data_IF_590868744975
#
_entry.id   IF_590868744975
#
_cell.length_a   1.000
_cell.length_b   1.000
_cell.length_c   1.000
_cell.angle_alpha   90.00
_cell.angle_beta   90.00
_cell.angle_gamma   90.00
#
_symmetry.space_group_name_H-M   'P 1'
#
loop_
_entity.id
_entity.type
_entity.pdbx_description
1 polymer ?
#
# COMPACT_ATOMS: atom_id res chain seq x y z
N UNK A 1 -11.98 16.07 -16.43
CA UNK A 1 -11.77 14.82 -15.95
C UNK A 1 -13.08 14.30 -15.09
N UNK A 2 -13.26 12.75 -15.46
CA UNK A 2 -14.49 12.40 -14.83
C UNK A 2 -14.44 11.18 -14.29
N UNK A 3 -14.51 10.14 -13.54
CA UNK A 3 -14.42 8.38 -13.85
C UNK A 3 -16.15 7.96 -14.01
N UNK A 4 -16.19 7.91 -14.94
CA UNK A 4 -17.74 7.55 -15.74
C UNK A 4 -18.42 6.58 -14.74
N UNK A 5 -19.40 7.30 -14.31
CA UNK A 5 -20.69 7.15 -13.34
C UNK A 5 -20.14 6.96 -11.63
N UNK A 6 -19.35 7.86 -11.54
CA UNK A 6 -18.72 8.34 -9.78
C UNK A 6 -19.33 9.79 -9.66
N UNK A 7 -20.33 9.80 -8.59
CA UNK A 7 -20.62 11.06 -7.79
C UNK A 7 -19.31 11.22 -7.12
N UNK A 8 -18.65 12.55 -7.81
CA UNK A 8 -17.68 13.50 -7.44
C UNK A 8 -18.22 14.10 -6.17
N UNK A 9 -17.93 14.37 -4.42
CA UNK A 9 -18.14 15.30 -3.30
C UNK A 9 -18.20 16.58 -4.08
N UNK A 10 -19.23 17.36 -3.56
CA UNK A 10 -19.22 18.66 -4.12
C UNK A 10 -18.16 19.52 -3.94
N UNK A 11 -17.50 20.23 -5.04
CA UNK A 11 -16.76 21.43 -4.65
C UNK A 11 -16.68 21.94 -3.72
N UNK A 12 -15.24 21.96 -2.77
CA UNK A 12 -15.35 22.60 -2.00
C UNK A 12 -15.37 24.43 -2.12
N UNK A 13 -16.14 24.86 -1.07
CA UNK A 13 -16.37 26.02 -1.25
C UNK A 13 -15.51 26.79 -1.12
N UNK A 14 -14.74 27.87 -1.68
CA UNK A 14 -13.76 28.78 -1.57
C UNK A 14 -14.41 30.16 -1.90
N UNK A 15 -13.75 30.92 -1.59
CA UNK A 15 -14.02 32.64 -0.62
C UNK A 15 -13.66 32.91 -2.58
N UNK A 16 -14.18 33.61 -3.09
CA UNK A 16 -13.26 34.75 -4.60
C UNK A 16 -12.57 35.13 -4.41
N UNK A 17 -12.06 35.82 -3.33
CA UNK A 17 -10.76 36.61 -2.97
C UNK A 17 -9.01 35.71 -2.46
N UNK A 18 -8.94 36.42 -3.07
CA UNK A 18 -7.23 35.34 -3.03
C UNK A 18 -7.00 34.77 -1.57
N UNK A 19 -6.60 36.73 -1.07
CA UNK A 19 -6.22 36.43 0.54
C UNK A 19 -7.12 35.48 1.34
N UNK A 20 -8.50 35.68 1.22
CA UNK A 20 -9.85 35.23 2.20
C UNK A 20 -9.67 33.83 1.47
N UNK A 21 -8.97 33.00 0.66
CA UNK A 21 -9.15 32.21 -0.24
C UNK A 21 -7.47 31.28 -0.01
N UNK A 22 -6.61 31.57 0.22
CA UNK A 22 -5.00 31.50 0.67
C UNK A 22 -5.19 31.45 2.17
N UNK A 23 -6.11 32.42 3.05
CA UNK A 23 -6.16 32.38 4.82
C UNK A 23 -7.11 31.24 5.25
N UNK A 24 -7.94 30.53 4.22
CA UNK A 24 -8.76 29.24 4.30
C UNK A 24 -8.05 28.09 3.96
N UNK A 25 -7.22 28.28 2.87
CA UNK A 25 -6.18 26.76 2.86
C UNK A 25 -5.45 26.93 3.47
N UNK A 26 -4.29 27.59 4.30
CA UNK A 26 -3.46 27.76 5.08
C UNK A 26 -3.82 27.30 6.80
N UNK A 27 -5.01 27.78 6.97
CA UNK A 27 -5.98 27.39 8.35
C UNK A 27 -6.51 25.69 7.78
N UNK A 28 -6.69 24.93 7.42
CA UNK A 28 -6.32 23.62 7.19
C UNK A 28 -5.09 22.60 7.72
N UNK A 29 -5.26 21.52 8.31
CA UNK A 29 -4.18 20.38 8.53
C UNK A 29 -3.30 20.32 7.59
N UNK A 30 -1.76 20.55 7.78
CA UNK A 30 -1.18 20.32 6.75
C UNK A 30 -1.20 18.84 5.97
N UNK A 31 -1.37 17.60 6.79
CA UNK A 31 -1.37 16.81 6.17
C UNK A 31 -3.00 16.17 6.42
N UNK A 32 -3.14 15.41 5.48
CA UNK A 32 -4.27 14.20 5.91
C UNK A 32 -3.95 12.90 5.48
N UNK A 33 -4.06 11.79 6.17
CA UNK A 33 -4.20 10.52 5.64
C UNK A 33 -5.40 9.89 5.46
N UNK A 34 -5.65 9.10 4.80
CA UNK A 34 -7.03 8.65 4.45
C UNK A 34 -6.55 7.06 4.00
N UNK A 35 -7.46 6.46 5.59
CA UNK A 35 -7.37 4.81 5.30
C UNK A 35 -8.19 4.08 4.40
N UNK A 36 -7.86 2.76 3.96
CA UNK A 36 -8.95 1.90 3.47
C UNK A 36 -10.18 2.74 2.26
N UNK A 37 -8.80 3.39 1.70
CA UNK A 37 -9.70 4.59 0.34
C UNK A 37 -10.39 3.28 -0.77
N UNK A 38 -11.57 3.88 -1.18
CA UNK A 38 -12.30 2.70 -1.68
C UNK A 38 -13.37 1.92 -0.70
N UNK A 39 -13.39 1.66 0.51
CA UNK A 39 -14.37 0.67 1.34
C UNK A 39 -14.85 1.59 2.43
N UNK A 40 -15.22 2.86 2.22
CA UNK A 40 -16.22 3.64 2.98
C UNK A 40 -17.52 2.88 3.26
N UNK A 41 -18.46 2.28 1.85
CA UNK A 41 -19.58 2.08 1.58
C UNK A 41 -19.30 0.42 1.86
N UNK A 42 -17.92 0.08 2.26
CA UNK A 42 -18.10 -1.94 2.09
C UNK A 42 -19.23 -2.31 3.08
N UNK A 43 -20.27 -3.18 2.92
CA UNK A 43 -20.84 -3.63 4.32
C UNK A 43 -22.70 -3.06 4.25
N UNK A 44 -22.95 -2.79 5.06
CA UNK A 44 -24.23 -1.98 5.25
C UNK A 44 -23.51 -0.51 5.71
N UNK A 45 -22.63 -0.14 5.70
CA UNK A 45 -22.31 1.41 6.11
C UNK A 45 -22.61 2.96 4.99
N UNK A 46 -23.64 3.30 5.51
CA UNK A 46 -23.93 4.75 4.63
C UNK A 46 -23.03 5.69 4.36
N UNK A 47 -22.42 5.88 2.88
CA UNK A 47 -21.98 7.30 2.30
C UNK A 47 -21.43 8.28 3.55
N UNK A 48 -20.21 8.18 4.06
CA UNK A 48 -19.69 9.90 4.52
C UNK A 48 -20.25 11.04 4.83
N UNK A 49 -20.76 11.35 3.13
CA UNK A 49 -21.29 12.58 2.62
C UNK A 49 -22.90 11.79 2.34
N UNK A 50 -23.93 12.33 3.01
CA UNK A 50 -25.30 11.84 3.20
C UNK A 50 -26.52 11.87 1.99
N UNK A 51 -25.37 12.53 1.33
CA UNK A 51 -25.81 12.99 -0.22
C UNK A 51 -26.38 12.33 -1.44
N UNK A 52 -25.78 11.38 -1.43
CA UNK A 52 -24.67 11.06 -2.80
C UNK A 52 -24.76 9.34 -3.19
N UNK A 53 -25.59 8.92 -4.33
CA UNK A 53 -26.11 7.85 -5.09
C UNK A 53 -24.87 7.52 -5.45
N UNK A 54 -24.90 5.74 -5.18
CA UNK A 54 -25.96 4.71 -4.92
C UNK A 54 -25.13 4.63 -3.52
N UNK A 55 -26.60 4.65 -2.67
CA UNK A 55 -26.19 4.45 -0.86
C UNK A 55 -26.77 2.69 -0.86
N UNK A 56 -26.02 1.93 0.02
CA UNK A 56 -24.84 2.54 -0.10
C UNK A 56 -23.46 2.47 -1.05
N UNK A 57 -22.43 3.37 -0.47
CA UNK A 57 -21.65 3.73 -1.77
C UNK A 57 -20.73 2.30 -1.97
N UNK A 58 -20.75 1.82 -3.22
CA UNK A 58 -20.13 0.48 -3.68
C UNK A 58 -19.12 0.62 -3.70
N UNK A 59 -18.17 -0.53 -3.01
CA UNK A 59 -16.79 -0.51 -3.47
C UNK A 59 -15.50 -0.17 -4.28
N UNK A 60 -14.83 0.68 -4.39
CA UNK A 60 -14.14 1.59 -4.96
C UNK A 60 -14.30 2.80 -5.36
N UNK A 61 -15.32 3.56 -4.67
CA UNK A 61 -15.57 4.75 -4.35
C UNK A 61 -14.56 5.98 -3.77
N UNK A 62 -14.79 6.92 -4.15
CA UNK A 62 -13.22 7.35 -3.66
C UNK A 62 -13.55 7.87 -2.34
N UNK A 63 -13.92 7.38 -1.48
CA UNK A 63 -13.88 7.60 -0.06
C UNK A 63 -13.26 6.74 1.27
N UNK A 64 -12.72 7.18 1.89
CA UNK A 64 -11.94 6.29 2.92
C UNK A 64 -13.04 5.90 4.32
N UNK A 65 -12.93 4.62 4.71
CA UNK A 65 -13.78 4.69 5.82
C UNK A 65 -13.09 5.86 7.01
N UNK A 66 -12.01 6.21 7.30
CA UNK A 66 -11.71 7.16 8.39
C UNK A 66 -10.52 8.23 7.41
N UNK A 67 -10.55 8.93 8.44
CA UNK A 67 -9.07 10.39 7.85
C UNK A 67 -8.60 10.79 8.78
N UNK A 68 -7.63 11.32 9.12
CA UNK A 68 -6.77 11.43 10.22
C UNK A 68 -5.99 12.52 9.46
N UNK A 69 -5.85 13.52 10.70
CA UNK A 69 -4.79 14.49 10.12
C UNK A 69 -3.58 14.93 11.26
N UNK A 70 -2.37 15.37 10.58
CA UNK A 70 -0.94 15.39 11.26
C UNK A 70 -0.54 16.87 10.91
N UNK A 71 0.44 17.33 12.36
CA UNK A 71 0.76 18.52 12.20
C UNK A 71 2.09 18.27 10.96
N UNK A 72 2.93 17.68 10.85
CA UNK A 72 4.46 16.97 10.82
C UNK A 72 4.31 15.59 9.54
N UNK A 73 4.97 15.16 8.87
CA UNK A 73 5.71 14.11 8.29
C UNK A 73 6.49 13.77 8.78
N UNK A 74 6.51 12.73 9.12
CA UNK A 74 6.12 11.27 9.77
C UNK A 74 5.02 11.66 10.68
N UNK A 75 3.92 11.61 11.19
CA UNK A 75 3.02 11.72 12.23
C UNK A 75 4.11 11.77 13.21
N UNK A 76 3.42 12.85 14.30
CA UNK A 76 4.22 12.96 15.44
C UNK A 76 3.92 11.47 15.71
N UNK A 77 5.48 11.37 16.73
CA UNK A 77 5.56 10.05 17.54
C UNK A 77 5.59 8.43 16.68
N UNK A 78 5.54 8.72 15.55
CA UNK A 78 5.91 7.24 14.31
C UNK A 78 7.57 6.97 14.97
N UNK A 79 7.24 5.51 15.49
CA UNK A 79 8.28 4.42 15.49
C UNK A 79 8.41 3.39 14.10
N UNK A 80 9.61 3.51 13.71
CA UNK A 80 10.11 2.54 12.66
C UNK A 80 9.76 1.22 13.33
N UNK A 81 8.81 0.24 13.02
CA UNK A 81 8.69 -1.06 12.73
C UNK A 81 9.57 -2.11 12.17
N UNK A 82 10.50 -2.55 13.16
CA UNK A 82 11.69 -2.97 12.24
C UNK A 82 11.67 -4.54 12.41
N UNK A 83 11.55 -5.30 10.98
CA UNK A 83 11.73 -6.49 10.89
C UNK A 83 13.05 -6.94 10.05
N UNK A 84 13.28 -7.98 10.46
CA UNK A 84 14.11 -8.71 9.54
C UNK A 84 13.84 -9.89 9.02
N UNK A 85 14.45 -9.82 7.73
CA UNK A 85 14.22 -11.38 6.70
C UNK A 85 15.44 -12.35 7.76
N UNK A 86 14.15 -13.55 7.86
CA UNK A 86 14.72 -15.23 8.39
C UNK A 86 14.52 -15.83 7.35
N UNK A 87 15.47 -16.90 7.63
CA UNK A 87 15.57 -18.42 6.81
C UNK A 87 14.20 -18.74 6.56
N UNK A 88 13.71 -19.67 5.64
CA UNK A 88 12.69 -20.13 5.32
C UNK A 88 11.07 -19.15 4.89
N UNK A 89 11.81 -17.90 4.88
CA UNK A 89 10.45 -17.01 4.13
C UNK A 89 9.57 -16.37 5.54
N UNK A 90 10.09 -16.47 6.48
CA UNK A 90 9.78 -15.63 7.54
C UNK A 90 9.96 -14.15 7.60
N UNK A 91 9.53 -13.29 8.42
CA UNK A 91 9.51 -11.84 9.53
C UNK A 91 10.08 -11.76 10.52
N UNK A 92 10.77 -11.24 11.17
CA UNK A 92 10.97 -11.34 13.03
C UNK A 92 11.23 -9.68 13.40
N UNK A 93 10.97 -9.55 14.43
CA UNK A 93 11.71 -8.63 14.88
C UNK A 93 12.78 -8.55 15.46
N UNK A 94 13.80 -9.87 16.02
CA UNK A 94 14.42 -10.20 15.83
C UNK A 94 15.58 -10.49 14.74
N UNK A 95 16.94 -10.17 15.04
CA UNK A 95 17.81 -10.53 13.62
C UNK A 95 18.12 -11.87 13.36
N UNK A 96 18.25 -12.52 12.32
CA UNK A 96 18.52 -13.67 12.75
C UNK A 96 19.65 -14.76 13.11
N UNK A 97 19.54 -15.73 13.96
CA UNK A 97 19.78 -16.74 14.83
C UNK A 97 21.18 -17.08 13.73
N UNK A 98 21.00 -17.49 12.62
CA UNK A 98 21.56 -17.99 11.58
C UNK A 98 22.46 -17.23 11.01
N UNK A 99 23.97 -17.72 11.04
CA UNK A 99 25.43 -17.11 10.45
C UNK A 99 25.01 -17.15 9.12
N UNK A 100 25.88 -15.87 8.94
CA UNK A 100 25.84 -15.63 7.19
C UNK A 100 26.69 -16.49 6.50
N UNK A 101 27.32 -17.73 6.95
CA UNK A 101 28.11 -18.51 6.34
C UNK A 101 27.69 -19.62 5.86
N UNK A 102 26.23 -19.69 6.63
CA UNK A 102 25.69 -20.97 6.36
C UNK A 102 24.66 -21.29 5.21
N UNK A 103 24.62 -22.15 4.73
CA UNK A 103 23.76 -22.52 3.65
C UNK A 103 21.87 -21.73 3.67
N UNK A 104 21.76 -21.23 5.03
CA UNK A 104 20.39 -20.93 5.22
C UNK A 104 20.69 -19.31 5.73
N UNK A 105 21.87 -18.58 5.43
CA UNK A 105 22.19 -17.51 5.32
C UNK A 105 22.15 -16.29 4.31
N UNK A 106 21.23 -16.70 3.03
CA UNK A 106 21.39 -16.09 2.44
C UNK A 106 19.81 -17.01 1.30
N UNK A 107 19.10 -16.57 0.66
CA UNK A 107 17.76 -16.83 0.21
C UNK A 107 18.33 -16.59 -1.58
N UNK A 108 17.63 -17.42 -2.30
CA UNK A 108 17.96 -17.23 -3.82
C UNK A 108 17.04 -17.65 -4.86
N UNK A 109 16.79 -16.70 -5.29
CA UNK A 109 15.89 -16.98 -6.68
C UNK A 109 16.46 -16.98 -8.21
N UNK A 110 15.47 -17.63 -9.05
CA UNK A 110 15.86 -17.18 -10.59
C UNK A 110 14.97 -15.98 -11.19
N UNK A 111 15.58 -15.36 -11.62
CA UNK A 111 14.84 -14.31 -12.37
C UNK A 111 13.95 -14.44 -13.78
N UNK A 112 13.40 -14.57 -13.79
CA UNK A 112 12.11 -14.92 -15.02
C UNK A 112 11.93 -13.94 -15.55
N UNK A 113 12.52 -13.28 -16.66
CA UNK A 113 12.29 -11.97 -17.39
C UNK A 113 11.02 -12.41 -18.21
N UNK A 114 10.16 -13.06 -18.37
CA UNK A 114 8.58 -13.74 -19.03
C UNK A 114 7.79 -13.25 -17.53
N UNK A 115 8.10 -13.24 -16.32
CA UNK A 115 7.55 -12.65 -15.15
C UNK A 115 6.87 -11.54 -15.05
N UNK A 116 7.81 -10.65 -15.73
CA UNK A 116 7.33 -9.02 -16.03
C UNK A 116 5.95 -8.83 -16.69
N UNK A 117 5.51 -10.04 -17.57
CA UNK A 117 3.87 -10.11 -17.64
C UNK A 117 2.76 -10.38 -16.57
N UNK A 118 3.70 -10.77 -15.50
CA UNK A 118 2.90 -11.20 -14.45
C UNK A 118 2.65 -10.21 -13.16
N UNK A 119 1.82 -9.13 -13.11
CA UNK A 119 1.46 -8.28 -12.45
C UNK A 119 0.01 -8.41 -12.13
N UNK A 120 -0.26 -6.50 -11.65
CA UNK A 120 -1.49 -6.24 -11.48
C UNK A 120 -2.48 -6.04 -12.56
N UNK A 121 -3.43 -6.88 -12.54
CA UNK A 121 -4.37 -7.12 -13.77
C UNK A 121 -5.66 -6.61 -13.60
N UNK A 122 -5.86 -5.11 -14.28
CA UNK A 122 -6.96 -4.89 -14.03
C UNK A 122 -8.52 -5.73 -15.60
N UNK A 123 -9.49 -6.36 -14.92
CA UNK A 123 -10.53 -6.99 -15.77
C UNK A 123 -11.49 -6.41 -16.66
N UNK A 124 -11.27 -5.20 -16.16
CA UNK A 124 -11.86 -3.99 -16.41
C UNK A 124 -11.37 -2.11 -16.85
N UNK A 125 -11.83 -0.96 -17.21
CA UNK A 125 -11.22 -0.13 -16.87
C UNK A 125 -10.75 0.28 -16.05
N UNK A 126 -9.64 1.08 -15.84
CA UNK A 126 -8.83 1.72 -15.12
C UNK A 126 -9.25 2.63 -14.38
N UNK A 127 -10.30 3.57 -14.98
CA UNK A 127 -11.35 4.68 -14.52
C UNK A 127 -12.25 3.96 -14.04
N UNK A 128 -12.69 2.80 -13.74
CA UNK A 128 -13.52 2.35 -13.43
C UNK A 128 -13.37 2.13 -11.50
N UNK A 129 -14.63 2.56 -10.56
CA UNK A 129 -14.29 2.23 -9.18
C UNK A 129 -13.60 0.63 -9.10
N UNK A 130 -13.98 -0.28 -9.52
CA UNK A 130 -13.27 -1.35 -8.95
C UNK A 130 -13.46 -1.91 -10.63
N UNK A 131 -11.74 -1.55 -10.72
CA UNK A 131 -10.93 -1.85 -12.20
C UNK A 131 -11.19 -3.84 -12.35
N UNK A 132 -11.17 -4.32 -11.14
CA UNK A 132 -11.21 -5.93 -11.21
C UNK A 132 -9.86 -6.04 -11.21
N UNK A 133 -8.96 -5.92 -10.38
CA UNK A 133 -7.81 -5.80 -10.14
C UNK A 133 -7.47 -7.43 -9.95
N UNK A 134 -6.67 -8.30 -10.18
CA UNK A 134 -6.25 -9.79 -9.96
C UNK A 134 -4.40 -9.38 -9.69
N UNK A 135 -4.40 -10.21 -8.07
CA UNK A 135 -3.12 -10.11 -7.54
C UNK A 135 -2.42 -11.43 -7.94
N UNK A 136 -1.63 -11.34 -8.87
CA UNK A 136 -0.87 -12.93 -9.23
C UNK A 136 0.18 -12.40 -8.37
N UNK A 137 0.76 -13.97 -7.52
CA UNK A 137 2.11 -14.05 -7.07
C UNK A 137 2.81 -14.65 -8.38
N UNK A 138 4.33 -14.25 -7.93
CA UNK A 138 5.33 -14.75 -8.80
C UNK A 138 5.43 -16.09 -8.44
N UNK A 139 5.72 -17.07 -10.08
CA UNK A 139 5.90 -18.59 -10.10
C UNK A 139 7.06 -19.01 -8.50
N UNK A 140 7.03 -19.87 -8.42
CA UNK A 140 7.81 -20.48 -7.66
C UNK A 140 9.18 -19.90 -7.36
N UNK A 141 10.65 -19.78 -6.94
CA UNK A 141 11.35 -19.95 -6.95
C UNK A 141 11.98 -18.41 -8.31
N UNK A 142 11.24 -17.63 -8.87
CA UNK A 142 11.25 -16.67 -9.28
C UNK A 142 11.34 -15.43 -8.66
N UNK A 143 10.43 -15.48 -7.54
CA UNK A 143 11.00 -14.33 -5.96
C UNK A 143 10.98 -14.81 -5.02
N UNK A 144 11.44 -14.20 -3.97
CA UNK A 144 11.39 -13.89 -2.80
C UNK A 144 10.01 -13.64 -1.18
N UNK A 145 9.64 -13.97 -0.83
CA UNK A 145 8.62 -13.95 -0.14
C UNK A 145 8.62 -14.10 1.68
N UNK A 146 9.00 -13.14 2.00
CA UNK A 146 8.75 -13.29 3.51
C UNK A 146 7.67 -12.42 3.84
N UNK A 147 6.72 -13.42 5.06
CA UNK A 147 5.63 -13.22 6.17
C UNK A 147 6.26 -12.93 7.73
N UNK A 148 5.67 -12.44 7.57
CA UNK A 148 5.64 -12.11 9.54
C UNK A 148 4.43 -12.98 10.20
N UNK A 149 4.99 -13.45 11.57
CA UNK A 149 3.53 -14.38 12.27
C UNK A 149 2.57 -12.70 12.17
N UNK A 150 1.28 -13.77 12.58
CA UNK A 150 0.30 -12.75 12.56
C UNK A 150 0.00 -11.36 12.89
N UNK A 151 -0.34 -10.40 13.05
CA UNK A 151 -0.67 -9.49 14.17
C UNK A 151 -1.30 -9.70 15.12
N UNK A 152 -1.27 -9.23 16.28
CA UNK A 152 -1.77 -9.39 17.82
C UNK A 152 -2.57 -8.62 17.79
N UNK A 153 -3.01 -7.23 17.09
CA UNK A 153 -3.44 -6.10 17.47
C UNK A 153 -3.63 -5.65 15.99
N UNK A 154 -4.95 -4.80 15.62
CA UNK A 154 -4.79 -3.63 15.08
C UNK A 154 -3.65 -2.67 14.86
N UNK A 155 -3.28 -2.57 13.40
CA UNK A 155 -1.98 -1.94 13.24
C UNK A 155 -1.87 -0.89 12.09
N UNK A 156 -2.13 0.33 12.80
CA UNK A 156 -1.81 1.17 11.56
C UNK A 156 -0.35 1.75 11.68
N UNK A 157 0.23 1.62 10.45
CA UNK A 157 1.08 2.36 9.56
C UNK A 157 1.12 3.44 8.35
N UNK A 158 1.63 4.35 9.26
CA UNK A 158 1.56 5.78 8.73
C UNK A 158 3.15 6.75 8.65
N UNK A 159 3.72 6.26 7.28
CA UNK A 159 4.96 6.89 6.99
C UNK A 159 5.58 6.21 5.80
N UNK A 160 6.84 6.32 5.88
CA UNK A 160 7.78 5.74 4.68
C UNK A 160 7.79 4.31 4.98
N UNK A 161 8.31 3.33 4.05
CA UNK A 161 8.73 2.16 4.63
C UNK A 161 10.40 2.18 3.27
N UNK A 162 11.37 1.78 4.27
CA UNK A 162 12.50 1.19 3.22
C UNK A 162 13.15 -0.42 3.49
N UNK A 163 13.96 -0.72 2.63
CA UNK A 163 14.67 -2.35 3.06
C UNK A 163 16.03 -2.11 2.77
N UNK A 164 16.39 -2.58 3.73
CA UNK A 164 17.96 -2.53 3.61
C UNK A 164 18.70 -4.47 3.00
N UNK A 165 19.02 -4.06 1.71
CA UNK A 165 19.49 -5.66 1.34
C UNK A 165 20.98 -5.98 0.84
N UNK A 166 21.51 -6.86 0.73
CA UNK A 166 22.85 -7.38 0.66
C UNK A 166 22.52 -8.35 -0.90
N UNK A 167 22.95 -8.06 -2.08
CA UNK A 167 22.16 -8.34 -3.23
C UNK A 167 24.09 -8.98 -3.77
N UNK A 168 23.81 -10.22 -4.31
CA UNK A 168 24.57 -10.79 -5.23
C UNK A 168 23.77 -11.39 -6.20
N UNK A 169 24.66 -10.64 -7.57
CA UNK A 169 23.87 -10.93 -9.14
C UNK A 169 24.87 -11.68 -9.60
N UNK A 170 24.14 -13.00 -10.54
CA UNK A 170 25.51 -13.36 -11.65
C UNK A 170 24.87 -12.29 -13.10
N UNK A 171 23.88 -11.67 -12.52
CA UNK A 171 24.43 -10.24 -13.57
C UNK A 171 25.18 -9.40 -13.31
N UNK A 172 25.66 -8.21 -14.38
CA UNK A 172 26.30 -7.06 -14.27
C UNK A 172 25.32 -5.77 -13.78
N UNK A 173 24.33 -5.98 -13.94
CA UNK A 173 23.23 -4.68 -13.82
C UNK A 173 21.71 -5.41 -13.73
N UNK A 174 21.01 -5.13 -12.78
CA UNK A 174 19.82 -5.67 -12.25
C UNK A 174 18.69 -4.64 -11.99
N UNK A 175 17.56 -4.90 -11.67
CA UNK A 175 16.37 -3.78 -11.26
C UNK A 175 15.88 -4.95 -10.09
N UNK A 176 15.74 -4.05 -9.09
CA UNK A 176 14.94 -4.97 -7.93
C UNK A 176 13.79 -4.36 -7.33
N UNK A 177 12.87 -4.74 -7.55
CA UNK A 177 11.77 -4.44 -6.99
C UNK A 177 11.25 -5.02 -5.63
N UNK A 178 10.80 -4.63 -4.42
CA UNK A 178 10.21 -4.53 -3.51
C UNK A 178 8.77 -4.49 -3.24
N UNK A 179 7.77 -5.24 -2.76
CA UNK A 179 6.31 -5.19 -2.60
C UNK A 179 6.23 -5.33 -0.79
N UNK A 180 5.50 -4.41 -0.18
CA UNK A 180 4.78 -4.30 1.43
C UNK A 180 3.46 -4.80 1.01
N UNK A 181 2.99 -5.89 1.51
CA UNK A 181 1.41 -6.32 1.01
C UNK A 181 1.22 -6.37 2.77
N UNK A 182 -0.28 -6.77 2.67
CA UNK A 182 -0.63 -7.52 3.65
C UNK A 182 -1.50 -8.38 3.27
N UNK A 183 -0.98 -9.29 4.35
CA UNK A 183 -2.07 -10.33 4.10
C UNK A 183 -3.07 -10.90 5.21
N UNK A 184 -4.20 -10.84 4.68
CA UNK A 184 -5.43 -10.74 5.54
C UNK A 184 -5.92 -12.01 6.11
N UNK A 185 -7.04 -12.31 7.06
CA UNK A 185 -7.17 -13.26 7.59
C UNK A 185 -7.88 -14.21 6.93
N UNK A 186 -8.00 -14.06 5.72
CA UNK A 186 -9.32 -14.74 4.70
C UNK A 186 -8.18 -15.21 3.54
N UNK A 187 -6.87 -14.91 4.02
CA UNK A 187 -5.87 -15.54 3.04
C UNK A 187 -5.59 -14.38 1.71
N UNK A 188 -6.21 -13.31 1.35
CA UNK A 188 -6.34 -12.57 0.54
C UNK A 188 -4.59 -11.39 0.45
N UNK A 189 -3.97 -11.35 -0.18
CA UNK A 189 -2.58 -10.23 0.06
C UNK A 189 -3.51 -9.08 -0.70
N UNK A 190 -2.57 -7.97 0.07
CA UNK A 190 -3.35 -6.74 -0.71
C UNK A 190 -2.06 -5.75 -0.91
N UNK A 191 -2.25 -4.93 -2.08
CA UNK A 191 -1.15 -3.75 -2.22
C UNK A 191 -0.62 -2.98 -0.88
N UNK A 192 -0.04 -2.74 -0.02
CA UNK A 192 0.51 -1.51 0.46
C UNK A 192 1.55 -0.53 -0.09
N UNK A 193 2.44 -0.97 -0.06
CA UNK A 193 3.59 0.31 -1.21
C UNK A 193 5.03 -0.66 -1.76
N UNK A 194 5.31 0.42 -2.73
CA UNK A 194 6.32 -0.76 -3.48
C UNK A 194 7.81 0.16 -3.45
N UNK A 195 8.49 -0.17 -3.62
CA UNK A 195 10.08 0.49 -3.64
C UNK A 195 10.87 -0.66 -5.24
N UNK A 196 11.73 0.56 -5.93
CA UNK A 196 12.53 -0.14 -7.28
C UNK A 196 13.90 0.99 -7.06
N UNK A 197 14.58 -0.13 -7.13
CA UNK A 197 16.34 0.21 -7.57
C UNK A 197 16.64 -0.78 -8.90
N UNK A 198 17.65 0.15 -9.23
CA UNK A 198 18.43 -0.50 -10.27
C UNK A 198 19.75 -0.07 -10.18
N UNK A 199 20.86 -1.59 -10.22
CA UNK A 199 22.27 -1.75 -8.92
C UNK A 199 23.18 -2.12 -10.15
#
# INVERSE_FOLDING_TARGET
IGAPGVDLPPDRPWPEDFDAALAQYEAEPPIRVSFEQGAAGAGDRACPDGDRSPDPCPPGYPYSVVSESYESWPPPGTTPWRLFLQPDGALDEAPPAVVDTSARGADTYRYDASSGGLGIGASRSLMSTNPGFTWAPNPEGTSLSFLSEPLEADTAMVGTASVDLWVRSTAPDVDLEVDLTEVRPDGRETYVQSGWLRA
#
